data_IF_668081521832
#
_entry.id   IF_668081521832
#
_cell.length_a   1.000
_cell.length_b   1.000
_cell.length_c   1.000
_cell.angle_alpha   90.00
_cell.angle_beta   90.00
_cell.angle_gamma   90.00
#
_symmetry.space_group_name_H-M   'P 1'
#
loop_
_entity.id
_entity.type
_entity.pdbx_description
1 polymer ?
#
# COMPACT_ATOMS: atom_id res chain seq x y z
N UNK A 1 17.37 -24.29 -13.07
CA UNK A 1 17.12 -23.04 -13.67
C UNK A 1 16.86 -22.00 -12.80
N UNK A 2 17.30 -20.86 -13.61
CA UNK A 2 17.82 -18.86 -12.84
C UNK A 2 16.24 -18.91 -12.17
N UNK A 3 16.71 -18.51 -10.99
CA UNK A 3 15.80 -18.02 -10.05
C UNK A 3 15.48 -16.82 -10.72
N UNK A 4 13.47 -17.14 -11.42
CA UNK A 4 13.22 -15.62 -11.85
C UNK A 4 12.80 -14.71 -10.61
N UNK A 5 14.08 -13.84 -10.12
CA UNK A 5 13.44 -12.37 -9.41
C UNK A 5 13.12 -11.39 -9.59
N UNK A 6 12.66 -10.56 -9.31
CA UNK A 6 12.30 -9.32 -9.73
C UNK A 6 13.58 -8.68 -10.11
N UNK A 7 14.17 -8.47 -9.54
CA UNK A 7 15.83 -7.75 -10.32
C UNK A 7 15.96 -8.71 -11.52
N UNK A 8 15.57 -9.69 -11.68
CA UNK A 8 16.35 -10.12 -13.16
C UNK A 8 14.87 -9.89 -14.37
N UNK A 9 13.67 -10.12 -13.58
CA UNK A 9 12.73 -9.76 -14.22
C UNK A 9 12.94 -7.73 -14.98
N UNK A 10 13.13 -6.69 -14.16
CA UNK A 10 13.74 -5.98 -14.54
C UNK A 10 14.77 -5.51 -15.13
N UNK A 11 15.71 -5.85 -15.30
CA UNK A 11 16.39 -6.27 -16.29
C UNK A 11 16.16 -6.69 -17.56
N UNK A 12 15.07 -7.74 -17.93
CA UNK A 12 14.51 -7.80 -18.91
C UNK A 12 14.19 -6.66 -19.76
N UNK A 13 14.58 -6.98 -21.18
CA UNK A 13 13.52 -5.97 -22.39
C UNK A 13 11.61 -6.00 -22.48
N UNK A 14 11.02 -5.54 -22.49
CA UNK A 14 9.83 -5.46 -22.87
C UNK A 14 9.56 -7.02 -23.82
N UNK A 15 10.38 -6.96 -24.65
CA UNK A 15 10.45 -8.07 -25.51
C UNK A 15 10.21 -9.42 -24.52
N UNK A 16 11.28 -10.11 -24.16
CA UNK A 16 11.96 -10.53 -23.51
C UNK A 16 10.62 -11.12 -22.49
N UNK A 17 10.41 -9.96 -21.66
CA UNK A 17 9.26 -10.59 -20.36
C UNK A 17 7.83 -10.64 -21.36
N UNK A 18 7.74 -10.30 -22.72
CA UNK A 18 5.85 -10.72 -23.00
C UNK A 18 6.29 -12.16 -23.51
N UNK A 19 7.48 -12.72 -24.17
CA UNK A 19 7.76 -14.27 -24.26
C UNK A 19 7.54 -14.83 -23.01
N UNK A 20 7.98 -14.50 -21.86
CA UNK A 20 7.98 -14.91 -20.55
C UNK A 20 5.91 -15.23 -20.26
N UNK A 21 5.81 -13.96 -20.30
CA UNK A 21 4.22 -13.99 -19.93
C UNK A 21 3.47 -14.94 -20.94
N UNK A 22 3.51 -14.75 -22.45
CA UNK A 22 3.30 -15.94 -22.90
C UNK A 22 3.08 -17.69 -22.55
N UNK A 23 4.48 -17.22 -22.07
CA UNK A 23 5.16 -18.71 -21.08
C UNK A 23 4.57 -19.17 -20.19
N UNK A 24 4.05 -18.07 -19.47
CA UNK A 24 3.41 -18.34 -17.84
C UNK A 24 1.89 -18.34 -18.14
N UNK A 25 1.29 -18.03 -19.50
CA UNK A 25 -0.43 -17.85 -19.87
C UNK A 25 -0.93 -16.66 -19.28
N UNK A 26 -0.12 -15.29 -18.56
CA UNK A 26 -0.22 -14.44 -18.16
C UNK A 26 -1.60 -13.52 -19.09
N UNK A 27 -3.01 -13.66 -18.71
CA UNK A 27 -3.95 -12.71 -19.56
C UNK A 27 -3.69 -10.81 -20.28
N UNK A 28 -3.79 -10.90 -21.03
CA UNK A 28 -3.84 -8.98 -21.43
C UNK A 28 -2.53 -8.62 -20.99
N UNK A 29 -1.23 -9.36 -20.60
CA UNK A 29 -0.07 -8.79 -20.88
C UNK A 29 0.19 -7.83 -21.63
N UNK A 30 -0.35 -7.53 -22.82
CA UNK A 30 -0.03 -6.07 -23.84
C UNK A 30 -0.49 -4.93 -23.19
N UNK A 31 -1.35 -5.34 -22.25
CA UNK A 31 -1.93 -3.56 -21.50
C UNK A 31 -1.30 -3.55 -20.44
N UNK A 32 -0.28 -4.07 -19.79
CA UNK A 32 0.25 -3.83 -18.48
C UNK A 32 1.31 -3.14 -18.50
N UNK A 33 1.81 -2.59 -17.58
CA UNK A 33 2.81 -1.25 -17.62
C UNK A 33 3.73 -2.73 -17.43
N UNK A 34 5.47 -1.66 -17.35
CA UNK A 34 6.70 -3.33 -16.87
C UNK A 34 6.24 -4.16 -15.60
N UNK A 35 6.03 -2.98 -14.72
CA UNK A 35 5.79 -3.41 -13.41
C UNK A 35 4.83 -4.15 -12.95
N UNK A 36 3.60 -4.10 -13.56
CA UNK A 36 2.58 -4.63 -13.84
C UNK A 36 2.66 -6.17 -14.30
N UNK A 37 3.30 -6.06 -15.21
CA UNK A 37 3.78 -7.04 -15.93
C UNK A 37 4.56 -8.26 -15.51
N UNK A 38 5.69 -7.83 -14.97
CA UNK A 38 6.26 -8.67 -13.73
C UNK A 38 5.33 -9.41 -13.05
N UNK A 39 4.99 -8.51 -11.80
CA UNK A 39 4.04 -9.08 -11.10
C UNK A 39 2.90 -10.02 -11.23
N UNK A 40 2.40 -10.05 -12.44
CA UNK A 40 1.71 -11.23 -13.14
C UNK A 40 2.30 -12.36 -13.96
N UNK A 41 3.65 -12.49 -14.74
CA UNK A 41 4.19 -13.19 -14.33
C UNK A 41 4.48 -14.16 -13.05
N UNK A 42 4.83 -13.12 -12.24
CA UNK A 42 5.67 -13.83 -10.42
C UNK A 42 4.25 -14.91 -9.90
N UNK A 43 3.21 -13.87 -9.97
CA UNK A 43 1.65 -15.09 -9.42
C UNK A 43 1.59 -15.94 -10.36
N UNK A 44 1.40 -15.67 -12.37
CA UNK A 44 0.60 -16.93 -12.92
C UNK A 44 1.92 -18.37 -12.82
N UNK A 45 3.37 -18.03 -12.38
CA UNK A 45 4.49 -18.42 -11.93
C UNK A 45 4.08 -19.37 -10.82
N UNK A 46 3.93 -18.47 -9.73
CA UNK A 46 3.84 -19.21 -8.41
C UNK A 46 2.61 -20.59 -8.79
N UNK A 47 1.23 -20.11 -9.19
CA UNK A 47 0.15 -20.55 -9.29
C UNK A 47 0.39 -22.10 -10.55
N UNK A 48 1.14 -22.33 -11.12
CA UNK A 48 1.68 -22.97 -11.94
C UNK A 48 2.00 -24.18 -11.13
N UNK A 49 3.29 -23.94 -10.31
CA UNK A 49 4.30 -24.50 -9.03
C UNK A 49 3.34 -24.56 -7.90
N UNK A 50 2.17 -24.82 -8.00
CA UNK A 50 0.99 -25.10 -6.75
C UNK A 50 0.82 -24.16 -5.64
N UNK A 51 1.65 -22.98 -5.61
CA UNK A 51 1.64 -21.73 -4.66
C UNK A 51 0.77 -20.80 -4.72
N UNK A 52 1.04 -19.91 -3.84
CA UNK A 52 -0.35 -18.67 -4.33
C UNK A 52 1.15 -17.54 -4.29
N UNK A 53 0.44 -16.46 -5.11
CA UNK A 53 1.54 -15.11 -4.77
C UNK A 53 0.65 -13.99 -4.61
N UNK A 54 0.99 -13.62 -3.15
CA UNK A 54 0.09 -12.81 -2.08
C UNK A 54 1.04 -11.49 -1.85
N UNK A 55 -0.10 -10.97 -0.94
CA UNK A 55 0.94 -9.52 -0.67
C UNK A 55 0.24 -8.90 0.25
N UNK A 56 1.07 -8.13 1.34
CA UNK A 56 -0.04 -7.92 2.61
C UNK A 56 1.28 -6.61 3.08
N UNK A 57 0.66 -5.99 4.00
CA UNK A 57 1.55 -4.90 4.96
C UNK A 57 2.06 -5.36 6.18
N UNK A 58 3.28 -5.48 6.75
CA UNK A 58 3.86 -6.21 7.84
C UNK A 58 3.51 -5.55 9.06
N UNK A 59 3.58 -6.29 9.61
CA UNK A 59 3.27 -5.45 11.37
C UNK A 59 4.31 -7.27 12.08
N UNK A 60 4.80 -6.92 12.58
CA UNK A 60 6.32 -7.11 13.60
C UNK A 60 5.28 -7.71 14.88
N UNK A 61 5.71 -9.04 15.70
CA UNK A 61 5.23 -8.76 16.51
C UNK A 61 6.23 -8.90 17.55
N UNK A 62 6.39 -7.51 18.04
CA UNK A 62 7.93 -7.54 19.31
C UNK A 62 8.45 -8.55 20.13
N UNK A 63 7.26 -8.99 20.74
CA UNK A 63 7.69 -9.93 21.76
C UNK A 63 8.35 -11.26 20.94
N UNK A 64 8.02 -11.73 19.90
CA UNK A 64 8.17 -12.77 18.91
C UNK A 64 9.08 -12.82 17.81
N UNK A 65 9.24 -11.79 17.63
CA UNK A 65 10.10 -11.48 16.43
C UNK A 65 9.58 -12.14 15.29
N UNK A 66 8.67 -12.87 15.09
CA UNK A 66 7.83 -12.83 13.89
C UNK A 66 7.13 -11.96 13.66
N UNK A 67 6.26 -11.90 11.94
CA UNK A 67 5.08 -11.02 11.92
C UNK A 67 4.18 -11.84 11.33
N UNK A 68 3.07 -11.20 10.57
CA UNK A 68 2.21 -11.21 9.84
C UNK A 68 2.21 -10.09 8.44
N UNK A 69 1.74 -11.02 7.40
CA UNK A 69 1.50 -9.59 6.13
C UNK A 69 0.17 -9.58 6.20
N UNK A 70 -0.38 -8.59 6.51
CA UNK A 70 -2.04 -8.00 6.39
C UNK A 70 -2.58 -7.92 5.06
N UNK A 71 -2.79 -8.49 4.38
CA UNK A 71 -3.81 -8.75 3.06
C UNK A 71 -4.94 -7.46 2.87
N UNK A 72 -5.64 -7.44 4.17
CA UNK A 72 -7.35 -6.72 3.79
C UNK A 72 -6.87 -5.70 5.14
N UNK A 73 -6.82 -4.60 4.55
CA UNK A 73 -7.48 -3.16 5.43
C UNK A 73 -6.64 -2.94 6.56
N UNK A 74 -5.15 -3.74 6.61
CA UNK A 74 -4.09 -3.21 7.46
C UNK A 74 -4.59 -4.09 8.70
N UNK A 75 -5.87 -5.12 9.26
CA UNK A 75 -6.19 -5.35 10.36
C UNK A 75 -5.94 -7.07 10.12
N UNK A 76 -6.38 -7.55 10.99
CA UNK A 76 -5.88 -8.68 11.54
C UNK A 76 -6.89 -9.50 10.63
N UNK A 77 -6.82 -10.66 10.21
CA UNK A 77 -7.42 -11.71 8.78
C UNK A 77 -6.94 -13.23 9.04
N UNK A 78 -8.05 -13.81 8.48
CA UNK A 78 -8.12 -15.58 8.28
C UNK A 78 -6.76 -15.32 7.25
N UNK A 79 -7.01 -14.49 6.33
CA UNK A 79 -6.00 -14.86 5.09
C UNK A 79 -4.55 -13.81 5.93
N UNK A 80 -4.58 -13.50 6.88
CA UNK A 80 -3.06 -13.55 7.40
C UNK A 80 -1.83 -13.96 7.07
N UNK A 81 -0.51 -13.50 6.47
CA UNK A 81 0.48 -14.28 6.05
C UNK A 81 1.15 -14.60 6.66
N UNK A 82 1.32 -15.79 7.57
CA UNK A 82 2.72 -15.84 8.41
C UNK A 82 4.54 -15.50 7.74
N UNK A 83 5.04 -14.86 8.87
CA UNK A 83 6.36 -14.57 8.03
C UNK A 83 7.45 -14.89 9.45
N UNK A 84 8.51 -15.49 8.61
CA UNK A 84 9.75 -15.55 10.13
C UNK A 84 10.29 -14.97 10.01
N UNK A 85 10.92 -14.66 11.57
CA UNK A 85 11.90 -13.80 11.80
C UNK A 85 12.84 -13.84 11.79
N UNK A 86 13.94 -15.03 10.86
CA UNK A 86 14.47 -14.87 9.96
C UNK A 86 14.29 -14.43 8.57
N UNK A 87 13.31 -14.37 7.72
CA UNK A 87 12.89 -13.42 6.91
C UNK A 87 13.31 -12.39 7.16
N UNK A 88 12.82 -12.01 8.44
CA UNK A 88 12.24 -10.75 8.36
C UNK A 88 13.78 -10.09 9.09
N UNK A 89 14.54 -10.55 9.55
CA UNK A 89 15.76 -10.24 9.62
C UNK A 89 16.80 -10.20 8.06
N UNK A 90 16.84 -11.03 7.88
CA UNK A 90 17.60 -11.11 6.42
C UNK A 90 17.37 -10.22 5.44
N UNK A 91 16.37 -9.59 5.03
CA UNK A 91 15.56 -8.32 4.19
C UNK A 91 15.42 -7.11 5.23
N UNK A 92 16.19 -6.90 6.68
CA UNK A 92 15.59 -5.62 7.78
C UNK A 92 14.49 -5.24 7.43
N UNK A 93 13.30 -5.91 7.58
CA UNK A 93 11.92 -5.55 7.19
C UNK A 93 11.29 -4.88 8.01
N UNK A 94 10.40 -3.78 8.36
CA UNK A 94 9.95 -3.13 9.48
C UNK A 94 8.72 -3.30 8.96
N UNK A 95 8.07 -3.09 10.23
CA UNK A 95 5.96 -2.33 10.26
C UNK A 95 5.71 -1.70 9.40
N UNK A 96 4.68 -1.88 8.95
CA UNK A 96 4.72 -0.99 7.45
C UNK A 96 5.21 -1.90 6.05
N UNK A 97 5.95 -2.23 6.03
CA UNK A 97 6.51 -2.52 4.51
C UNK A 97 5.31 -3.04 4.01
N UNK A 98 5.26 -3.03 3.02
CA UNK A 98 4.39 -3.69 1.74
C UNK A 98 5.43 -4.94 1.45
N UNK A 99 4.98 -6.46 1.63
CA UNK A 99 5.69 -7.44 1.32
C UNK A 99 4.30 -8.32 0.30
N UNK A 100 5.41 -8.81 -0.69
CA UNK A 100 4.56 -9.77 -1.99
C UNK A 100 6.05 -10.41 -2.00
N UNK A 101 5.20 -11.64 -2.15
CA UNK A 101 6.01 -13.24 -2.72
C UNK A 101 5.61 -14.43 -2.44
N UNK A 102 5.70 -15.44 -2.29
CA UNK A 102 5.64 -17.24 -2.84
C UNK A 102 4.83 -17.52 -1.17
N UNK A 103 3.72 -17.74 -1.76
CA UNK A 103 2.92 -18.17 -0.14
C UNK A 103 2.23 -19.44 -0.74
N UNK A 104 2.55 -20.63 0.81
CA UNK A 104 1.69 -21.40 0.65
C UNK A 104 0.61 -21.87 1.16
N UNK A 105 -0.44 -22.62 1.44
CA UNK A 105 -1.75 -22.62 2.19
C UNK A 105 -1.18 -23.21 2.94
N UNK A 106 -2.28 -23.08 4.48
CA UNK A 106 -1.79 -23.22 6.01
C UNK A 106 -2.28 -25.41 5.52
N UNK A 107 -1.30 -25.93 6.67
CA UNK A 107 -1.24 -27.21 6.88
C UNK A 107 -2.28 -27.57 7.88
N UNK A 108 -2.95 -28.63 7.92
CA UNK A 108 -4.13 -29.65 8.62
C UNK A 108 -3.55 -28.72 10.38
N UNK A 109 -2.22 -28.28 11.00
CA UNK A 109 -2.33 -27.71 12.27
C UNK A 109 -2.06 -26.15 12.06
N UNK A 110 -2.36 -26.02 11.55
CA UNK A 110 -1.85 -24.51 10.82
C UNK A 110 -2.93 -22.97 10.66
N UNK A 111 -3.52 -22.18 11.17
CA UNK A 111 -3.90 -21.32 10.96
C UNK A 111 -4.18 -20.25 9.72
N UNK A 112 -2.51 -20.14 9.65
CA UNK A 112 -2.09 -18.94 8.56
C UNK A 112 -1.20 -19.86 7.61
N UNK A 113 -1.99 -18.25 6.46
CA UNK A 113 -0.66 -19.22 5.31
C UNK A 113 0.85 -18.55 5.83
N UNK A 114 1.56 -19.17 4.95
CA UNK A 114 2.76 -19.18 5.23
C UNK A 114 3.98 -18.56 4.02
N UNK A 115 4.60 -17.88 4.26
CA UNK A 115 5.61 -16.90 3.11
C UNK A 115 6.18 -17.35 2.85
N UNK A 116 6.80 -18.01 2.08
CA UNK A 116 8.59 -19.52 1.49
C UNK A 116 9.10 -18.36 0.71
N UNK A 117 8.84 -17.15 0.22
CA UNK A 117 10.57 -16.51 -0.71
C UNK A 117 9.44 -14.85 -0.73
N UNK A 118 10.15 -13.84 -0.05
CA UNK A 118 9.98 -12.59 -0.16
C UNK A 118 10.28 -12.66 -1.95
N UNK A 119 9.64 -11.79 -2.68
CA UNK A 119 9.90 -11.78 -4.10
C UNK A 119 10.15 -10.15 -4.06
N UNK A 120 9.14 -9.15 -3.69
CA UNK A 120 9.39 -7.60 -3.23
C UNK A 120 8.94 -7.02 -1.99
N UNK A 121 9.69 -6.02 -1.79
CA UNK A 121 9.20 -5.23 -0.62
C UNK A 121 8.99 -3.68 -1.14
N UNK A 122 8.03 -2.79 -0.33
CA UNK A 122 7.74 -1.88 -1.32
C UNK A 122 7.65 -1.89 -2.63
N UNK A 123 7.31 -3.09 -3.54
CA UNK A 123 7.37 -3.00 -5.02
C UNK A 123 8.99 -2.85 -5.35
N UNK A 124 10.02 -2.88 -4.73
CA UNK A 124 11.44 -2.73 -5.25
C UNK A 124 12.13 -4.45 -5.09
N UNK A 125 13.23 -4.89 -5.20
CA UNK A 125 13.98 -5.78 -4.96
C UNK A 125 14.15 -6.24 -3.59
N UNK A 126 13.96 -6.89 -3.15
CA UNK A 126 14.02 -6.95 -1.41
C UNK A 126 15.48 -6.51 -0.86
N UNK A 127 16.66 -7.15 -2.01
CA UNK A 127 18.18 -6.41 -1.40
C UNK A 127 18.36 -5.14 -1.52
N UNK A 128 17.92 -4.49 -2.56
CA UNK A 128 18.10 -2.65 -2.76
C UNK A 128 17.28 -2.24 -2.01
N UNK A 129 16.01 -2.78 -1.34
CA UNK A 129 15.06 -2.48 -0.23
C UNK A 129 15.56 -1.74 1.55
N UNK A 130 16.78 -3.36 1.62
CA UNK A 130 17.58 -3.29 2.91
C UNK A 130 18.76 -2.09 2.77
N UNK A 131 18.69 -1.12 1.57
CA UNK A 131 19.99 -0.19 1.72
C UNK A 131 18.85 1.65 2.02
N UNK A 132 17.67 0.68 2.30
CA UNK A 132 16.74 2.01 2.61
C UNK A 132 17.28 3.20 3.97
N UNK A 133 16.97 4.09 4.01
CA UNK A 133 17.50 4.91 4.95
C UNK A 133 16.38 4.73 6.07
N UNK A 134 16.09 4.81 7.39
CA UNK A 134 15.10 4.99 8.10
C UNK A 134 14.36 6.46 8.10
N UNK A 135 13.47 6.39 8.44
CA UNK A 135 12.57 7.90 8.69
C UNK A 135 12.61 8.08 9.52
N UNK A 136 13.23 8.19 10.64
CA UNK A 136 13.70 8.92 11.81
C UNK A 136 15.16 9.79 11.75
N UNK A 137 16.19 8.73 10.66
CA UNK A 137 17.21 8.99 10.16
C UNK A 137 17.62 10.30 9.15
N UNK A 138 16.28 10.61 8.29
CA UNK A 138 16.12 11.31 7.54
C UNK A 138 15.96 12.96 7.73
N UNK A 139 16.79 13.89 6.79
CA UNK A 139 16.77 15.31 7.64
C UNK A 139 15.16 16.19 7.12
N UNK A 140 14.75 16.88 8.38
CA UNK A 140 13.86 17.34 7.98
C UNK A 140 13.89 18.68 7.12
N UNK A 141 12.80 18.92 6.20
CA UNK A 141 12.90 19.63 5.90
C UNK A 141 11.60 20.61 5.46
N UNK A 142 11.68 22.03 5.60
CA UNK A 142 10.54 23.02 5.39
C UNK A 142 9.58 22.21 3.86
N UNK A 143 8.31 22.61 4.33
CA UNK A 143 7.60 22.38 2.84
C UNK A 143 7.72 23.67 2.09
N UNK A 144 8.50 22.81 0.68
CA UNK A 144 8.56 24.28 -0.51
C UNK A 144 7.85 24.08 -1.61
N UNK A 145 7.14 23.12 -1.44
CA UNK A 145 6.24 22.41 -2.24
C UNK A 145 4.51 22.45 -2.36
N UNK A 146 4.45 23.30 -2.34
CA UNK A 146 2.41 23.39 -2.36
C UNK A 146 1.69 22.19 -2.80
N UNK A 147 0.70 21.44 -2.04
CA UNK A 147 -0.56 20.76 -2.71
C UNK A 147 -1.54 21.67 -2.92
N UNK A 148 -1.31 22.00 -4.17
CA UNK A 148 -2.55 22.80 -4.68
C UNK A 148 -4.34 21.94 -5.04
N UNK A 149 -4.77 22.28 -4.01
CA UNK A 149 -6.60 22.15 -3.70
C UNK A 149 -7.27 22.59 -4.55
N UNK A 150 -7.15 23.76 -5.31
CA UNK A 150 -7.99 24.26 -6.35
C UNK A 150 -8.47 23.52 -7.10
N UNK A 151 -9.80 23.13 -7.40
CA UNK A 151 -10.24 22.41 -8.83
C UNK A 151 -10.99 22.65 -9.69
N UNK A 152 -12.17 23.53 -8.81
CA UNK A 152 -12.83 24.18 -10.25
C UNK A 152 -13.26 25.62 -9.56
N UNK A 153 -13.85 26.53 -10.16
CA UNK A 153 -14.34 27.57 -9.85
C UNK A 153 -15.48 27.42 -8.37
N UNK A 154 -16.50 26.26 -8.64
CA UNK A 154 -17.27 27.03 -7.93
C UNK A 154 -17.05 25.56 -6.47
N UNK A 155 -16.10 25.31 -6.20
CA UNK A 155 -15.19 24.55 -5.06
C UNK A 155 -14.44 25.83 -3.99
N UNK A 156 -15.52 26.58 -3.44
CA UNK A 156 -14.94 27.59 -2.37
C UNK A 156 -14.14 27.46 -1.54
N UNK A 157 -14.65 26.27 -0.81
CA UNK A 157 -13.79 25.85 0.24
C UNK A 157 -12.11 25.32 0.50
N UNK A 158 -11.95 24.75 -0.30
CA UNK A 158 -10.44 23.96 -1.23
C UNK A 158 -9.91 25.55 -1.89
N UNK A 159 -10.32 26.28 -2.42
CA UNK A 159 -9.42 27.21 -3.05
C UNK A 159 -9.56 28.75 -1.82
N UNK A 160 -10.54 28.75 -0.96
CA UNK A 160 -10.32 29.42 0.21
C UNK A 160 -8.79 29.15 1.44
N UNK A 161 -8.95 28.15 1.05
CA UNK A 161 -7.60 26.92 1.71
C UNK A 161 -6.31 27.46 1.23
N UNK A 162 -6.45 27.13 -0.39
CA UNK A 162 -5.04 27.48 -1.09
C UNK A 162 -4.71 29.13 -0.81
N UNK A 163 -5.30 29.92 -0.40
CA UNK A 163 -5.54 31.39 -0.06
C UNK A 163 -5.04 31.70 0.99
N UNK A 164 -5.28 31.06 1.94
CA UNK A 164 -5.52 32.08 3.40
C UNK A 164 -4.81 30.60 4.35
N UNK A 165 -4.68 29.44 3.77
CA UNK A 165 -3.73 28.31 4.56
C UNK A 165 -3.64 27.17 3.76
N UNK A 166 -2.50 27.70 2.77
CA UNK A 166 -2.10 26.37 1.88
C UNK A 166 -1.20 25.54 2.42
N UNK A 167 -1.14 24.20 1.77
CA UNK A 167 -0.67 22.89 2.19
C UNK A 167 0.32 22.90 1.76
N UNK A 168 1.55 22.16 2.19
CA UNK A 168 2.57 21.70 1.52
C UNK A 168 2.77 20.35 1.88
N UNK A 169 3.52 19.80 0.62
CA UNK A 169 3.93 18.17 0.66
C UNK A 169 5.02 17.90 2.08
N UNK A 170 4.45 17.16 2.89
CA UNK A 170 5.34 16.16 4.41
C UNK A 170 4.73 17.65 5.32
N UNK A 171 3.84 18.96 5.26
CA UNK A 171 3.06 19.39 6.19
C UNK A 171 2.58 18.85 6.97
N UNK A 172 2.46 18.93 8.56
CA UNK A 172 1.64 18.76 9.51
C UNK A 172 0.23 19.82 9.26
N UNK A 173 -0.54 19.54 9.19
CA UNK A 173 -1.86 20.44 9.14
C UNK A 173 -2.96 20.00 10.38
N UNK A 174 -3.52 20.78 11.41
CA UNK A 174 -5.07 19.96 12.29
C UNK A 174 -6.24 21.11 11.69
N UNK A 175 -7.27 19.99 11.32
CA UNK A 175 -8.20 20.96 11.25
C UNK A 175 -9.49 20.87 12.50
N UNK A 176 -9.65 22.03 13.53
CA UNK A 176 -10.07 22.06 14.30
C UNK A 176 -11.51 22.43 14.11
N UNK A 177 -13.04 22.03 14.44
CA UNK A 177 -14.08 22.31 14.06
C UNK A 177 -15.42 21.61 15.51
N UNK A 178 -16.20 22.52 15.63
CA UNK A 178 -17.31 21.96 16.26
C UNK A 178 -18.16 20.63 15.52
N UNK A 179 -19.04 20.08 16.22
CA UNK A 179 -19.81 18.87 15.84
C UNK A 179 -20.56 19.87 14.67
N UNK A 180 -21.17 18.73 13.62
CA UNK A 180 -21.91 19.70 12.32
C UNK A 180 -21.35 20.99 11.71
N UNK A 181 -20.16 21.13 11.55
CA UNK A 181 -19.70 22.14 11.13
C UNK A 181 -19.03 22.29 9.89
N UNK A 182 -18.73 20.80 9.46
CA UNK A 182 -18.79 20.60 7.63
C UNK A 182 -17.36 19.66 7.53
N UNK A 183 -16.74 19.07 9.15
CA UNK A 183 -15.34 18.73 8.88
C UNK A 183 -14.92 18.07 7.68
N UNK A 184 -16.10 16.64 7.94
CA UNK A 184 -16.37 15.29 6.82
C UNK A 184 -15.96 16.14 5.86
N UNK A 185 -16.99 16.88 5.32
CA UNK A 185 -17.22 17.77 4.40
C UNK A 185 -15.43 18.50 3.88
N UNK A 186 -15.10 18.86 4.36
CA UNK A 186 -14.12 19.58 3.60
C UNK A 186 -12.67 18.54 3.61
N UNK A 187 -12.78 17.35 4.19
CA UNK A 187 -11.90 16.46 4.26
C UNK A 187 -12.13 15.87 2.81
N UNK A 188 -13.30 15.43 2.74
CA UNK A 188 -13.44 14.36 1.36
C UNK A 188 -13.08 15.88 0.19
N UNK A 189 -13.59 17.21 0.30
CA UNK A 189 -12.84 18.27 -0.91
C UNK A 189 -11.23 17.96 -0.71
N UNK A 190 -11.10 18.12 0.32
CA UNK A 190 -9.65 17.62 0.32
C UNK A 190 -8.51 16.60 -0.69
N UNK A 191 -9.68 15.83 -0.21
CA UNK A 191 -9.08 14.23 -0.29
C UNK A 191 -8.88 14.00 -2.40
N UNK A 192 -10.53 14.56 -2.66
CA UNK A 192 -10.79 14.64 -3.69
C UNK A 192 -10.39 15.38 -4.67
N UNK A 193 -9.51 17.11 -4.00
CA UNK A 193 -8.52 17.50 -4.67
C UNK A 193 -7.16 17.14 -5.36
N UNK A 194 -6.56 16.57 -4.09
CA UNK A 194 -5.27 16.00 -4.11
C UNK A 194 -5.57 14.70 -5.06
N UNK A 195 -6.53 13.60 -4.88
CA UNK A 195 -5.84 12.80 -6.47
C UNK A 195 -6.46 13.32 -7.75
N UNK A 196 -7.26 14.73 -7.90
CA UNK A 196 -7.14 15.28 -8.93
C UNK A 196 -5.99 16.16 -9.57
N UNK A 197 -5.58 16.64 -8.83
CA UNK A 197 -4.29 17.39 -8.95
C UNK A 197 -3.06 16.96 -9.02
N UNK A 198 -2.57 16.07 -7.98
CA UNK A 198 -1.74 15.54 -7.65
C UNK A 198 -1.78 13.63 -7.74
N UNK A 199 -1.66 13.34 -9.10
CA UNK A 199 -2.10 11.65 -9.36
C UNK A 199 -0.88 10.72 -8.60
N UNK A 200 0.12 11.51 -8.58
CA UNK A 200 1.04 10.31 -8.09
C UNK A 200 1.37 10.59 -6.92
N UNK A 201 0.52 11.03 -5.94
CA UNK A 201 0.47 10.96 -4.41
C UNK A 201 -0.57 9.79 -3.88
N UNK A 202 0.32 9.13 -2.89
CA UNK A 202 -0.63 7.68 -2.72
C UNK A 202 -1.33 8.44 -1.32
N UNK A 203 -2.91 8.40 -1.13
CA UNK A 203 -3.42 8.97 -0.23
C UNK A 203 -4.34 7.75 0.46
N UNK A 204 -3.91 7.91 1.90
CA UNK A 204 -4.47 7.31 2.43
C UNK A 204 -5.33 7.80 3.73
N UNK A 205 -6.87 7.64 3.34
CA UNK A 205 -7.76 7.95 4.73
C UNK A 205 -7.93 7.50 6.26
N UNK A 206 -7.33 7.95 7.35
CA UNK A 206 -7.80 6.92 8.29
C UNK A 206 -8.88 7.69 9.21
N UNK A 207 -9.71 6.78 9.34
CA UNK A 207 -10.62 7.36 10.30
C UNK A 207 -11.11 6.74 11.39
N UNK A 208 -10.90 7.25 12.98
CA UNK A 208 -10.89 6.19 14.05
C UNK A 208 -12.01 7.20 14.72
N UNK A 209 -13.16 5.99 15.41
CA UNK A 209 -14.18 6.58 15.95
C UNK A 209 -15.08 7.16 15.08
N UNK A 210 -15.44 6.79 13.97
CA UNK A 210 -16.19 7.38 13.22
C UNK A 210 -17.91 6.38 13.19
N UNK A 211 -18.60 6.79 12.35
CA UNK A 211 -19.91 6.08 12.38
C UNK A 211 -19.63 5.26 11.11
N UNK A 212 -20.14 4.05 11.06
CA UNK A 212 -20.14 2.97 9.80
C UNK A 212 -20.88 3.84 8.62
N UNK A 213 -21.75 4.57 8.70
CA UNK A 213 -22.29 5.16 7.70
C UNK A 213 -21.46 6.95 6.89
N UNK A 214 -20.81 7.06 7.97
CA UNK A 214 -19.99 7.87 7.34
C UNK A 214 -18.53 7.39 6.84
N UNK A 215 -18.06 6.12 7.32
CA UNK A 215 -16.69 5.28 6.41
C UNK A 215 -17.23 5.04 4.96
N UNK A 216 -18.23 4.09 5.30
CA UNK A 216 -19.30 4.08 3.66
C UNK A 216 -19.43 4.85 2.68
N UNK A 217 -19.86 6.53 3.16
CA UNK A 217 -19.90 7.76 2.24
C UNK A 217 -18.41 8.18 1.87
N UNK A 218 -17.18 8.16 2.52
CA UNK A 218 -15.94 8.63 2.25
C UNK A 218 -15.65 7.60 1.77
N UNK A 219 -15.28 6.29 1.63
CA UNK A 219 -14.96 4.78 0.50
C UNK A 219 -15.39 5.23 -0.76
N UNK A 220 -16.84 5.44 -1.02
CA UNK A 220 -17.93 5.53 -2.38
C UNK A 220 -17.15 7.31 -2.70
N UNK A 221 -16.62 7.70 -2.20
CA UNK A 221 -16.77 9.68 -2.43
C UNK A 221 -15.21 9.40 -2.96
N UNK A 222 -14.36 9.37 -2.00
CA UNK A 222 -12.85 9.48 -2.38
C UNK A 222 -12.06 8.53 -2.96
N UNK A 223 -11.54 8.71 -4.16
CA UNK A 223 -10.30 7.78 -4.55
C UNK A 223 -9.09 7.78 -3.83
N UNK A 224 -9.08 6.72 -2.66
CA UNK A 224 -8.02 6.84 -1.32
C UNK A 224 -8.50 5.62 -0.94
N UNK A 225 -7.02 4.97 -0.66
CA UNK A 225 -7.47 4.11 0.53
C UNK A 225 -7.86 4.37 1.76
N UNK A 226 -8.68 3.59 2.45
CA UNK A 226 -9.91 3.95 2.99
C UNK A 226 -9.37 3.18 4.46
N UNK A 227 -9.02 3.04 5.38
CA UNK A 227 -8.51 2.58 6.58
C UNK A 227 -9.45 3.06 7.64
N UNK A 228 -10.57 2.41 8.63
CA UNK A 228 -11.43 2.69 9.67
C UNK A 228 -11.30 1.28 10.66
N UNK A 229 -11.73 2.37 12.14
CA UNK A 229 -12.13 1.35 13.15
C UNK A 229 -13.40 2.44 13.48
N UNK A 230 -14.38 1.66 13.68
CA UNK A 230 -15.84 2.21 13.94
C UNK A 230 -15.94 2.14 15.51
N UNK A 231 -17.11 2.80 16.04
CA UNK A 231 -17.06 3.03 17.67
C UNK A 231 -17.85 1.76 17.73
N UNK A 232 -18.58 0.84 16.61
CA UNK A 232 -19.04 -0.66 16.77
C UNK A 232 -18.29 -1.90 17.08
N UNK A 233 -16.73 -2.12 16.28
CA UNK A 233 -16.33 -2.98 16.30
C UNK A 233 -15.78 -3.36 17.72
N UNK A 234 -15.58 -4.77 17.87
CA UNK A 234 -14.87 -4.86 18.93
C UNK A 234 -13.89 -4.62 19.13
N UNK A 235 -12.98 -4.23 20.36
CA UNK A 235 -11.31 -4.30 20.78
C UNK A 235 -10.48 -5.24 20.52
#
# INVERSE_FOLDING_TARGET
MAQLTIAALEAMTLKELYELAKKYKVSYYAKLTKKELIFSILKSRAEQEGYFFMEGVLEIIQSEGYGFLRPINYSSSSEDIYISASQIRRFELRNGDKVSGKVRPPKENERYYGLLQVEAVNGQNPETARERVHFPALTPLYPDRQIKLETTPNRLSTRIMDLVSPVGFGQRGLIVAPPKAGKTMLIKEIANAITTNHPEAELIVLLIDERPEEVTDIERSVNADVVSSTFDEVP
#
